data_IF_314953873271
#
_entry.id   IF_314953873271
#
_cell.length_a   1.000
_cell.length_b   1.000
_cell.length_c   1.000
_cell.angle_alpha   90.00
_cell.angle_beta   90.00
_cell.angle_gamma   90.00
#
_symmetry.space_group_name_H-M   'P 1'
#
loop_
_entity.id
_entity.type
_entity.pdbx_description
1 polymer ?
#
# COMPACT_ATOMS: atom_id res chain seq x y z
N UNK A 1 -3.94 12.39 -9.47
CA UNK A 1 -3.17 10.80 -9.93
C UNK A 1 -1.97 11.20 -10.57
N UNK A 2 -0.78 10.54 -10.40
CA UNK A 2 0.33 10.48 -11.36
C UNK A 2 -0.38 9.53 -12.36
N UNK A 3 0.65 10.24 -13.74
CA UNK A 3 0.02 9.03 -14.72
C UNK A 3 0.76 7.81 -14.40
N UNK A 4 1.56 7.06 -14.10
CA UNK A 4 1.80 5.74 -14.05
C UNK A 4 0.34 4.86 -13.24
N UNK A 5 -0.56 5.60 -12.30
CA UNK A 5 -1.30 5.13 -11.62
C UNK A 5 -1.87 5.05 -12.10
N UNK A 6 -2.38 5.53 -13.31
CA UNK A 6 -3.45 5.53 -14.27
C UNK A 6 -3.55 4.18 -15.07
N UNK A 7 -2.21 4.45 -15.66
CA UNK A 7 -1.84 3.35 -16.60
C UNK A 7 -2.13 2.45 -15.93
N UNK A 8 -1.32 2.16 -14.52
CA UNK A 8 -1.74 0.84 -13.74
C UNK A 8 -3.04 0.23 -13.83
N UNK A 9 -3.88 1.01 -13.61
CA UNK A 9 -5.40 1.13 -13.10
C UNK A 9 -6.18 0.49 -14.37
N UNK A 10 -5.66 0.63 -15.37
CA UNK A 10 -5.97 0.34 -17.02
C UNK A 10 -5.88 -0.78 -16.97
N UNK A 11 -4.34 -1.28 -16.71
CA UNK A 11 -3.76 -2.28 -17.13
C UNK A 11 -3.92 -3.50 -15.64
N UNK A 12 -4.60 -3.25 -14.71
CA UNK A 12 -5.08 -4.40 -13.37
C UNK A 12 -6.41 -5.14 -13.72
N UNK A 13 -7.12 -4.13 -14.59
CA UNK A 13 -8.36 -3.85 -15.64
C UNK A 13 -8.54 -5.02 -16.38
N UNK A 14 -7.26 -5.22 -16.67
CA UNK A 14 -7.45 -6.11 -18.46
C UNK A 14 -6.94 -7.20 -18.31
N UNK A 15 -7.47 -8.02 -18.83
CA UNK A 15 -7.14 -9.42 -18.54
C UNK A 15 -6.62 -9.81 -19.92
N UNK A 16 -5.87 -8.91 -21.02
CA UNK A 16 -5.28 -9.33 -22.59
C UNK A 16 -3.90 -8.21 -22.90
N UNK A 17 -3.52 -8.26 -23.56
CA UNK A 17 -2.35 -6.99 -24.10
C UNK A 17 -3.20 -5.90 -24.47
N UNK A 18 -3.07 -4.98 -23.70
CA UNK A 18 -3.42 -3.38 -24.29
C UNK A 18 -2.39 -2.78 -25.36
N UNK A 19 -2.72 -1.89 -26.62
CA UNK A 19 -1.55 -1.68 -26.99
C UNK A 19 -1.58 -0.18 -26.60
N UNK A 20 -0.34 0.68 -26.43
CA UNK A 20 -0.05 2.04 -26.03
C UNK A 20 -0.21 2.92 -26.52
N UNK A 21 -1.54 2.76 -27.93
CA UNK A 21 -2.24 3.91 -28.17
C UNK A 21 -3.14 3.80 -27.95
N UNK A 22 -4.17 2.72 -27.62
CA UNK A 22 -5.21 2.65 -26.77
C UNK A 22 -5.38 3.35 -25.01
N UNK A 23 -3.90 2.93 -24.67
CA UNK A 23 -3.88 3.30 -23.53
C UNK A 23 -3.46 5.03 -23.58
N UNK A 24 -2.59 5.87 -24.01
CA UNK A 24 -2.55 6.82 -24.37
C UNK A 24 -3.99 7.75 -25.20
N UNK A 25 -4.63 7.10 -25.37
CA UNK A 25 -6.21 7.60 -26.25
C UNK A 25 -7.19 7.75 -24.73
N UNK A 26 -7.00 6.52 -24.13
CA UNK A 26 -8.14 6.65 -23.14
C UNK A 26 -7.94 7.57 -21.91
N UNK A 27 -6.56 7.61 -21.48
CA UNK A 27 -5.66 8.88 -20.86
C UNK A 27 -5.44 10.07 -21.45
N UNK A 28 -5.54 10.44 -22.45
CA UNK A 28 -5.48 11.62 -23.29
C UNK A 28 -3.78 12.05 -23.07
N UNK A 29 -3.17 10.97 -23.05
CA UNK A 29 -1.94 11.02 -22.92
C UNK A 29 -0.45 10.72 -24.55
N UNK A 30 0.56 10.96 -24.51
CA UNK A 30 1.29 10.44 -25.03
C UNK A 30 1.79 9.08 -25.63
N UNK A 31 1.95 8.58 -26.36
CA UNK A 31 2.62 7.12 -26.31
C UNK A 31 4.11 6.95 -25.59
N UNK A 32 4.99 8.22 -25.68
CA UNK A 32 5.83 8.27 -24.99
C UNK A 32 5.82 8.44 -23.62
N UNK A 33 4.52 9.24 -22.89
CA UNK A 33 4.03 9.14 -21.76
C UNK A 33 3.75 7.72 -21.33
N UNK A 34 2.86 7.26 -21.84
CA UNK A 34 2.73 5.55 -22.17
C UNK A 34 3.58 4.47 -21.34
N UNK A 35 4.92 4.58 -22.63
CA UNK A 35 6.52 3.97 -22.10
C UNK A 35 6.86 4.71 -21.23
N UNK A 36 6.98 5.82 -20.72
CA UNK A 36 7.69 6.17 -19.23
C UNK A 36 6.92 5.64 -18.41
N UNK A 37 5.32 5.87 -17.95
CA UNK A 37 4.90 4.94 -17.24
C UNK A 37 4.91 3.72 -16.22
N UNK A 38 4.81 2.66 -18.30
CA UNK A 38 5.76 1.43 -17.99
C UNK A 38 6.78 1.32 -17.26
N UNK A 39 7.69 1.64 -17.97
CA UNK A 39 9.33 1.72 -16.93
C UNK A 39 8.99 2.28 -15.66
N UNK A 40 8.20 3.33 -15.06
CA UNK A 40 7.75 3.26 -14.17
C UNK A 40 7.35 2.37 -13.00
N UNK A 41 6.27 1.81 -13.34
CA UNK A 41 5.87 0.59 -12.89
C UNK A 41 6.58 -0.42 -12.86
N UNK A 42 6.80 -1.07 -13.67
CA UNK A 42 8.48 -2.33 -13.90
C UNK A 42 9.41 -1.46 -12.83
N UNK A 43 10.03 -0.37 -12.72
CA UNK A 43 11.14 0.17 -11.23
C UNK A 43 10.16 -0.42 -10.61
N UNK A 44 8.68 0.20 -10.15
CA UNK A 44 7.97 0.06 -8.63
C UNK A 44 8.15 -1.74 -8.28
N UNK A 45 8.56 -2.43 -8.98
CA UNK A 45 8.31 -4.21 -9.13
C UNK A 45 7.27 -4.79 -9.88
N UNK A 46 6.31 -3.80 -10.48
CA UNK A 46 5.23 -4.70 -11.69
C UNK A 46 5.94 -5.64 -12.65
N UNK A 47 5.45 -6.51 -12.45
CA UNK A 47 5.97 -7.81 -13.94
C UNK A 47 4.86 -7.22 -15.11
N UNK A 48 5.56 -6.47 -16.07
CA UNK A 48 4.54 -5.94 -16.72
C UNK A 48 5.35 -6.80 -18.10
N UNK A 49 4.60 -7.60 -19.17
CA UNK A 49 4.95 -8.07 -20.31
C UNK A 49 5.07 -6.84 -21.27
N UNK A 50 5.42 -7.07 -22.93
CA UNK A 50 5.46 -5.83 -23.46
C UNK A 50 6.02 -6.82 -25.16
N UNK A 51 4.76 -7.27 -25.94
CA UNK A 51 4.76 -7.77 -27.38
C UNK A 51 4.39 -6.57 -27.98
N UNK A 52 5.70 -7.10 -29.25
CA UNK A 52 5.77 -6.16 -30.29
C UNK A 52 4.48 -6.08 -30.85
N UNK A 53 3.71 -5.13 -31.29
CA UNK A 53 2.27 -5.12 -32.07
C UNK A 53 1.07 -5.36 -31.00
N UNK A 54 1.42 -6.18 -29.83
CA UNK A 54 -0.03 -6.50 -28.84
C UNK A 54 0.06 -5.45 -28.02
N UNK A 55 0.89 -4.67 -27.53
CA UNK A 55 1.22 -3.92 -26.11
C UNK A 55 1.36 -4.22 -25.02
N UNK A 56 0.91 -4.29 -23.90
CA UNK A 56 1.08 -4.35 -22.18
C UNK A 56 -0.04 -5.14 -21.63
N UNK A 57 0.81 -6.00 -20.84
CA UNK A 57 -0.24 -6.53 -20.05
C UNK A 57 0.20 -6.93 -18.48
N UNK A 58 -0.51 -6.21 -17.76
CA UNK A 58 0.02 -7.16 -16.48
C UNK A 58 0.41 -8.69 -15.88
N UNK A 59 1.24 -9.03 -15.54
CA UNK A 59 1.37 -10.29 -15.17
C UNK A 59 0.98 -10.79 -13.61
N UNK A 60 2.10 -9.46 -12.85
CA UNK A 60 2.27 -9.65 -11.48
C UNK A 60 2.06 -8.76 -11.05
N UNK A 61 2.22 -8.31 -9.88
CA UNK A 61 2.44 -7.60 -8.59
C UNK A 61 1.33 -5.94 -8.58
N UNK A 62 1.26 -5.19 -7.55
CA UNK A 62 0.24 -4.45 -7.05
C UNK A 62 0.60 -3.25 -6.69
N UNK A 63 0.40 -2.04 -7.12
CA UNK A 63 0.49 -0.89 -6.71
C UNK A 63 -0.32 -0.15 -5.70
N UNK A 64 0.17 0.50 -4.74
CA UNK A 64 -0.71 1.04 -3.54
C UNK A 64 -0.81 2.49 -3.92
N UNK A 65 -2.27 2.72 -3.82
CA UNK A 65 -2.71 3.69 -4.03
C UNK A 65 -3.60 4.08 -3.59
N UNK A 66 -2.50 5.77 -2.31
CA UNK A 66 -3.59 6.54 -1.30
C UNK A 66 -4.65 7.13 -1.32
N UNK A 67 -4.71 7.71 -2.87
CA UNK A 67 -5.89 8.28 -2.95
C UNK A 67 -7.27 7.10 -3.32
N UNK A 68 -7.11 6.21 -3.11
CA UNK A 68 -7.80 5.17 -3.16
C UNK A 68 -8.25 4.70 -1.84
N UNK A 69 -7.68 4.52 -1.18
CA UNK A 69 -7.32 4.30 0.17
C UNK A 69 -8.09 5.24 0.96
N UNK A 70 -7.67 7.13 0.82
CA UNK A 70 -8.62 7.95 0.67
C UNK A 70 -10.03 7.98 0.79
N UNK A 71 -10.20 7.66 -0.99
CA UNK A 71 -11.37 7.69 -0.99
C UNK A 71 -12.41 6.92 -0.46
N UNK A 72 -12.10 5.57 -0.14
CA UNK A 72 -12.88 4.53 0.70
C UNK A 72 -12.87 4.30 2.15
N UNK A 73 -12.14 5.35 2.66
CA UNK A 73 -12.24 5.63 4.39
C UNK A 73 -12.04 6.64 4.74
N UNK A 74 -12.55 7.57 6.17
CA UNK A 74 -12.27 8.76 7.02
C UNK A 74 -10.85 9.14 7.03
N UNK A 75 -9.79 7.93 6.79
CA UNK A 75 -8.60 8.21 7.27
C UNK A 75 -7.50 8.87 5.97
N UNK A 76 -6.96 10.05 6.14
CA UNK A 76 -5.61 10.43 5.35
C UNK A 76 -4.76 10.00 5.44
N UNK A 77 -4.32 9.83 4.07
CA UNK A 77 -2.77 8.75 4.08
C UNK A 77 -1.47 9.17 4.02
N UNK A 78 -1.09 9.18 4.59
CA UNK A 78 0.75 9.69 4.39
C UNK A 78 1.62 8.70 3.77
N UNK A 79 1.85 8.30 2.93
CA UNK A 79 2.67 7.33 2.06
C UNK A 79 4.14 7.82 1.48
N UNK A 80 4.68 7.17 2.11
CA UNK A 80 6.33 6.97 1.92
C UNK A 80 6.71 5.76 1.19
N UNK A 81 7.31 5.95 -0.14
CA UNK A 81 7.68 4.72 -0.95
C UNK A 81 8.92 4.14 0.17
N UNK A 82 10.03 4.78 1.05
CA UNK A 82 10.44 4.04 2.12
C UNK A 82 10.32 5.31 2.93
N UNK A 83 10.94 4.60 3.96
CA UNK A 83 10.91 5.26 5.53
C UNK A 83 11.79 4.61 6.68
N UNK A 84 12.60 5.22 7.72
CA UNK A 84 12.95 4.42 8.75
C UNK A 84 12.43 3.52 9.33
N UNK A 85 11.00 4.29 10.15
CA UNK A 85 10.06 2.99 10.27
C UNK A 85 8.32 4.46 10.07
N UNK A 86 7.54 3.90 9.94
CA UNK A 86 6.11 3.86 9.75
C UNK A 86 5.71 4.49 11.23
N UNK A 87 6.30 3.63 12.44
CA UNK A 87 5.71 4.09 13.72
C UNK A 87 6.60 5.74 14.10
N UNK A 88 7.25 5.82 13.75
CA UNK A 88 8.37 7.19 13.91
C UNK A 88 7.76 8.02 13.12
N UNK A 89 7.62 7.50 12.10
CA UNK A 89 6.82 8.85 11.15
C UNK A 89 5.29 9.47 11.86
N UNK A 90 4.72 8.18 12.25
CA UNK A 90 3.84 8.44 13.24
C UNK A 90 3.89 9.67 14.67
N UNK A 91 4.42 8.92 15.08
CA UNK A 91 5.15 9.53 16.36
C UNK A 91 5.46 11.13 16.67
N UNK A 92 6.39 11.30 15.35
CA UNK A 92 6.88 12.37 15.22
C UNK A 92 6.01 13.93 14.67
N UNK A 93 4.75 12.99 13.37
CA UNK A 93 3.86 13.86 13.36
C UNK A 93 2.92 14.20 14.35
N UNK A 94 2.73 13.85 16.01
CA UNK A 94 1.94 13.62 16.31
C UNK A 94 2.42 14.96 17.33
N UNK A 95 3.61 14.70 17.59
CA UNK A 95 4.67 15.47 18.12
C UNK A 95 4.57 16.91 17.85
N UNK A 96 4.43 17.44 16.59
CA UNK A 96 4.20 18.18 15.71
C UNK A 96 2.83 18.87 15.98
N UNK A 97 1.59 18.34 16.43
CA UNK A 97 0.60 18.57 16.35
C UNK A 97 -0.25 18.18 15.39
N UNK A 98 -0.09 16.96 14.76
CA UNK A 98 -1.24 16.61 13.64
C UNK A 98 -2.30 16.27 14.26
N UNK A 99 -3.59 16.26 13.52
CA UNK A 99 -4.87 16.00 14.01
C UNK A 99 -5.52 15.06 13.43
N UNK A 100 -6.37 14.58 13.61
CA UNK A 100 -6.98 13.55 13.09
C UNK A 100 -6.80 12.33 12.54
N UNK A 101 -7.26 11.40 12.30
CA UNK A 101 -7.04 10.19 12.03
C UNK A 101 -6.37 9.93 10.80
N UNK A 102 -5.21 9.06 11.09
CA UNK A 102 -4.03 9.10 9.59
C UNK A 102 -3.62 7.94 9.98
N UNK A 103 -3.30 6.86 8.65
CA UNK A 103 -2.82 5.89 8.17
C UNK A 103 -1.09 6.18 7.20
N UNK A 104 -0.22 6.55 8.46
CA UNK A 104 1.59 6.42 7.86
C UNK A 104 1.44 4.90 7.26
N UNK A 105 1.92 5.03 5.80
CA UNK A 105 2.28 3.71 4.75
C UNK A 105 3.74 3.65 4.29
N UNK A 106 4.48 2.76 3.89
CA UNK A 106 5.14 2.45 3.37
C UNK A 106 5.37 1.14 2.60
N UNK A 107 6.04 1.06 1.56
CA UNK A 107 6.43 -0.43 1.12
C UNK A 107 7.91 -0.95 1.62
N UNK A 108 8.52 -0.11 2.36
CA UNK A 108 9.96 -0.21 2.71
C UNK A 108 10.40 0.48 3.82
N UNK A 109 11.03 0.03 5.04
CA UNK A 109 11.27 0.73 6.46
C UNK A 109 12.28 -0.10 6.80
N UNK A 110 13.83 1.02 7.29
CA UNK A 110 14.76 0.80 7.53
C UNK A 110 15.08 0.41 8.71
N UNK A 111 14.35 0.41 9.83
CA UNK A 111 15.07 0.82 11.06
C UNK A 111 13.62 0.11 12.37
N UNK A 112 12.82 -0.86 11.31
CA UNK A 112 11.39 -1.42 12.02
C UNK A 112 12.09 -1.74 13.64
N UNK A 113 11.00 -1.72 14.49
CA UNK A 113 10.70 -2.05 15.86
C UNK A 113 9.67 -3.04 16.05
N UNK A 114 10.25 -4.56 16.56
CA UNK A 114 8.83 -4.92 17.56
C UNK A 114 8.53 -4.59 18.66
N UNK A 115 7.87 -5.06 19.22
CA UNK A 115 7.68 -5.27 20.69
C UNK A 115 8.75 -5.06 21.56
N UNK A 116 8.83 -4.58 22.52
CA UNK A 116 10.12 -4.04 23.43
C UNK A 116 11.13 -3.99 23.10
N UNK A 117 10.99 -3.34 21.49
CA UNK A 117 12.10 -2.61 20.76
C UNK A 117 13.33 -4.06 20.19
N UNK A 118 12.07 -4.71 19.88
CA UNK A 118 13.18 -6.13 19.98
C UNK A 118 13.49 -5.73 17.83
N UNK A 119 14.66 -6.52 17.71
CA UNK A 119 15.17 -6.12 16.15
C UNK A 119 13.50 -6.28 15.51
N UNK A 120 13.16 -6.07 14.49
CA UNK A 120 12.47 -6.58 13.27
C UNK A 120 12.97 -6.74 12.02
N UNK A 121 12.46 -7.87 11.48
CA UNK A 121 13.48 -8.15 9.90
C UNK A 121 12.35 -7.09 8.96
N UNK A 122 12.37 -6.44 8.34
CA UNK A 122 12.20 -5.69 7.38
C UNK A 122 12.78 -6.37 5.66
N UNK A 123 12.23 -7.08 4.87
CA UNK A 123 12.73 -6.91 3.81
C UNK A 123 12.74 -5.86 3.11
N UNK A 124 13.76 -5.91 1.85
CA UNK A 124 13.71 -4.42 1.21
C UNK A 124 12.71 -4.28 0.09
N UNK A 125 11.47 -5.37 0.03
CA UNK A 125 10.71 -5.46 -0.90
C UNK A 125 9.49 -6.12 -0.51
N UNK A 126 8.25 -6.51 -0.68
CA UNK A 126 7.42 -7.25 -0.74
C UNK A 126 6.50 -6.73 0.67
N UNK A 127 6.94 -6.18 1.49
CA UNK A 127 6.38 -5.57 2.50
C UNK A 127 5.38 -4.33 2.26
N UNK A 128 3.86 -4.52 3.50
CA UNK A 128 3.34 -3.61 3.43
C UNK A 128 3.51 -3.37 5.08
N UNK A 129 4.25 -1.61 5.19
CA UNK A 129 4.49 -1.39 6.67
C UNK A 129 3.41 -0.06 6.93
N UNK A 130 2.70 -0.08 8.01
CA UNK A 130 1.82 0.89 8.37
C UNK A 130 1.73 1.20 9.90
N UNK A 131 1.19 2.44 10.06
CA UNK A 131 0.97 2.71 11.54
C UNK A 131 -0.02 3.96 11.58
N UNK A 132 -1.05 3.00 12.43
CA UNK A 132 -2.17 3.83 12.43
C UNK A 132 -2.40 4.61 13.49
N UNK A 133 -2.54 6.30 13.39
CA UNK A 133 -2.80 7.27 14.31
C UNK A 133 -4.04 7.69 14.43
N UNK A 134 -5.05 6.68 15.52
CA UNK A 134 -6.33 7.52 16.02
C UNK A 134 -6.49 8.23 16.97
N UNK A 135 -7.37 9.26 16.82
CA UNK A 135 -8.37 10.12 18.15
C UNK A 135 -9.33 9.45 18.68
N UNK A 136 -9.61 8.64 19.13
CA UNK A 136 -10.61 8.27 20.08
C UNK A 136 -11.47 9.18 20.56
N UNK A 137 -12.69 9.53 20.78
CA UNK A 137 -13.52 10.22 21.56
C UNK A 137 -14.07 9.31 22.75
N UNK A 138 -12.92 8.50 23.75
CA UNK A 138 -13.33 7.86 24.74
C UNK A 138 -12.05 8.19 25.63
N UNK A 139 -12.92 7.92 27.21
CA UNK A 139 -12.10 7.80 28.26
C UNK A 139 -11.27 6.54 27.79
N UNK A 140 -10.00 6.54 28.67
CA UNK A 140 -8.16 6.14 28.50
C UNK A 140 -9.38 4.16 29.21
N UNK A 141 -9.75 4.15 29.82
CA UNK A 141 -10.51 3.11 30.57
C UNK A 141 -11.32 2.34 29.74
N UNK A 142 -12.19 3.16 28.74
CA UNK A 142 -12.71 2.59 27.61
C UNK A 142 -12.05 2.64 26.24
N UNK A 143 -11.11 2.31 25.95
CA UNK A 143 -10.56 2.06 25.15
C UNK A 143 -10.36 0.44 24.64
N UNK A 144 -10.26 0.21 23.33
CA UNK A 144 -10.39 -1.45 23.41
C UNK A 144 -9.15 -1.73 23.46
N UNK A 145 -8.70 -2.74 22.98
CA UNK A 145 -7.61 -3.59 23.19
C UNK A 145 -6.92 -3.43 21.27
N UNK A 146 -6.51 -2.28 21.28
CA UNK A 146 -6.13 -2.16 19.48
C UNK A 146 -5.47 -3.46 19.27
N UNK A 147 -4.68 -4.26 19.63
CA UNK A 147 -3.77 -5.09 19.34
C UNK A 147 -4.39 -5.87 18.80
N UNK A 148 -5.48 -6.62 19.66
CA UNK A 148 -6.71 -8.12 18.87
C UNK A 148 -7.30 -7.26 17.87
N UNK A 149 -7.74 -6.18 18.18
CA UNK A 149 -8.74 -5.61 16.82
C UNK A 149 -7.54 -5.38 15.64
N UNK A 150 -6.50 -4.96 15.30
CA UNK A 150 -5.76 -5.25 14.55
C UNK A 150 -5.67 -6.50 13.98
N UNK A 151 -4.84 -6.94 14.75
CA UNK A 151 -4.49 -8.65 14.55
C UNK A 151 -6.40 -9.21 13.72
N UNK A 152 -7.22 -9.35 14.32
CA UNK A 152 -8.72 -9.80 13.93
C UNK A 152 -9.07 -9.08 12.86
N UNK A 153 -8.72 -7.44 12.34
CA UNK A 153 -8.52 -6.70 10.88
C UNK A 153 -8.12 -7.48 9.89
N UNK A 154 -6.57 -7.69 10.07
CA UNK A 154 -5.73 -8.03 9.02
C UNK A 154 -5.79 -9.47 8.70
N UNK A 155 -6.62 -10.45 9.51
CA UNK A 155 -6.69 -11.74 9.68
C UNK A 155 -8.24 -11.82 8.57
N UNK A 156 -9.05 -11.01 8.77
CA UNK A 156 -10.46 -10.91 8.25
C UNK A 156 -9.93 -10.81 6.86
N UNK A 157 -8.93 -9.45 6.86
CA UNK A 157 -8.45 -9.15 4.95
C UNK A 157 -8.15 -9.99 4.66
N UNK A 158 -7.30 -10.52 5.13
CA UNK A 158 -6.23 -11.57 4.21
C UNK A 158 -7.48 -12.93 3.96
N UNK A 159 -8.30 -13.32 4.78
CA UNK A 159 -9.08 -14.25 4.25
C UNK A 159 -10.08 -13.74 3.48
N UNK A 160 -10.40 -12.49 3.22
CA UNK A 160 -11.36 -11.83 2.26
C UNK A 160 -10.70 -11.86 1.06
N UNK A 161 -9.39 -11.31 0.92
CA UNK A 161 -8.95 -11.32 -0.56
C UNK A 161 -8.41 -11.81 -0.70
N UNK A 162 -7.75 -13.06 -0.19
CA UNK A 162 -7.09 -14.03 -0.60
C UNK A 162 -7.57 -15.70 -0.09
N UNK A 163 -7.26 -16.82 -1.12
CA UNK A 163 -7.07 -18.33 -0.55
C UNK A 163 -6.37 -18.58 -0.03
N UNK A 164 -5.58 -17.87 1.17
CA UNK A 164 -4.35 -18.00 1.94
C UNK A 164 -5.00 -17.98 3.31
N UNK A 165 -4.99 -19.54 3.72
CA UNK A 165 -5.46 -19.64 4.91
C UNK A 165 -4.41 -18.97 6.50
N UNK A 166 -4.67 -18.49 6.95
CA UNK A 166 -3.70 -18.03 8.47
C UNK A 166 -4.58 -18.10 9.49
N UNK A 167 -3.14 -18.05 10.54
CA UNK A 167 -3.66 -18.03 12.13
C UNK A 167 -2.69 -17.31 12.59
N UNK A 168 -3.53 -16.98 14.01
CA UNK A 168 -3.48 -15.86 15.03
C UNK A 168 -2.63 -16.65 15.70
N UNK A 169 -1.31 -16.40 16.02
CA UNK A 169 -0.38 -16.64 17.19
C UNK A 169 -0.87 -15.72 17.93
N UNK A 170 -1.24 -15.76 19.19
CA UNK A 170 -1.78 -14.99 20.44
C UNK A 170 -0.15 -14.14 20.68
N UNK A 171 -0.13 -12.71 20.68
CA UNK A 171 -1.64 -11.73 20.23
C UNK A 171 -1.74 -10.78 18.92
N UNK A 172 -0.63 -10.94 18.81
CA UNK A 172 -0.12 -10.24 17.12
C UNK A 172 0.27 -10.55 16.04
N UNK A 173 0.97 -11.65 16.42
CA UNK A 173 1.63 -12.84 14.77
C UNK A 173 0.41 -13.66 14.24
N UNK A 174 0.46 -12.91 13.01
CA UNK A 174 0.02 -13.58 11.68
C UNK A 174 0.31 -14.83 10.85
N UNK A 175 0.37 -16.04 10.48
CA UNK A 175 1.19 -16.92 9.86
C UNK A 175 0.15 -17.85 9.02
#
# INVERSE_FOLDING_TARGET
MKSYQEVYKILATETDYLSGEKIAERLNLSRTSVWKAIQRLQQEGLEIDSIKNRGYKLLDGDLILPQEIEANSPITVQFKPSTKSTQTDAKEAMEAGAKGDKLYLSTSQTMGRGRFQRPYYSPDKGGIYMSLHLQPNLPYQKLPAYTLLTAGAIYKAIKNLSLIDVDIKWVNDIY
#
